data_IF_316592830537
#
_entry.id   IF_316592830537
#
_cell.length_a   1.000
_cell.length_b   1.000
_cell.length_c   1.000
_cell.angle_alpha   90.00
_cell.angle_beta   90.00
_cell.angle_gamma   90.00
#
_symmetry.space_group_name_H-M   'P 1'
#
loop_
_entity.id
_entity.type
_entity.pdbx_description
1 polymer ?
#
# COMPACT_ATOMS: atom_id res chain seq x y z
N UNK A 1 -52.77 -8.92 -7.93
CA UNK A 1 -51.52 -9.96 -8.92
C UNK A 1 -50.35 -8.81 -8.61
N UNK A 2 -48.96 -9.49 -7.43
CA UNK A 2 -48.56 -9.30 -6.89
C UNK A 2 -47.19 -8.08 -7.45
N UNK A 3 -46.58 -7.03 -7.18
CA UNK A 3 -45.78 -6.14 -8.08
C UNK A 3 -44.54 -6.57 -7.52
N UNK A 4 -43.42 -6.77 -8.14
CA UNK A 4 -42.58 -7.71 -8.16
C UNK A 4 -41.10 -6.25 -7.93
N UNK A 5 -41.40 -5.50 -6.98
CA UNK A 5 -40.83 -4.84 -6.72
C UNK A 5 -39.50 -5.51 -5.98
N UNK A 6 -37.93 -6.06 -6.92
CA UNK A 6 -36.77 -6.42 -6.53
C UNK A 6 -35.72 -5.99 -6.65
N UNK A 7 -35.80 -5.52 -7.86
CA UNK A 7 -33.99 -5.19 -8.67
C UNK A 7 -33.94 -3.80 -7.80
N UNK A 8 -33.66 -3.72 -7.06
CA UNK A 8 -32.79 -2.57 -6.14
C UNK A 8 -31.32 -2.87 -7.01
N UNK A 9 -30.82 -1.57 -7.61
CA UNK A 9 -29.85 -1.71 -8.03
C UNK A 9 -28.94 -0.48 -7.23
N UNK A 10 -28.55 -0.86 -6.79
CA UNK A 10 -27.77 -0.68 -5.22
C UNK A 10 -26.24 -1.60 -5.68
N UNK A 11 -26.37 -2.77 -6.20
CA UNK A 11 -25.69 -3.37 -6.68
C UNK A 11 -23.98 -2.83 -7.08
N UNK A 12 -24.39 -1.55 -8.69
CA UNK A 12 -23.57 -1.40 -9.35
C UNK A 12 -23.06 -0.12 -8.90
N UNK A 13 -23.30 0.62 -7.84
CA UNK A 13 -23.14 1.96 -7.26
C UNK A 13 -21.91 1.81 -6.32
N UNK A 14 -22.21 0.55 -5.44
CA UNK A 14 -21.25 0.29 -4.25
C UNK A 14 -20.30 -0.25 -4.50
N UNK A 15 -20.37 -1.16 -5.36
CA UNK A 15 -19.56 -2.24 -6.10
C UNK A 15 -18.66 -1.58 -6.81
N UNK A 16 -18.77 -0.45 -7.35
CA UNK A 16 -18.18 0.63 -8.27
C UNK A 16 -17.24 1.37 -7.38
N UNK A 17 -17.80 1.97 -6.31
CA UNK A 17 -16.90 2.72 -5.11
C UNK A 17 -16.06 1.97 -4.61
N UNK A 18 -16.30 0.80 -4.27
CA UNK A 18 -15.43 -0.67 -3.97
C UNK A 18 -14.24 -0.53 -4.69
N UNK A 19 -14.29 -0.90 -6.02
CA UNK A 19 -13.45 -1.57 -7.49
C UNK A 19 -12.43 0.28 -7.28
N UNK A 20 -13.07 1.75 -7.19
CA UNK A 20 -12.62 2.50 -7.44
C UNK A 20 -11.41 2.87 -6.39
N UNK A 21 -11.91 2.59 -4.94
CA UNK A 21 -10.92 2.97 -3.81
C UNK A 21 -9.83 1.87 -3.36
N UNK A 22 -10.16 0.19 -4.19
CA UNK A 22 -9.37 -0.69 -4.41
C UNK A 22 -8.13 -0.26 -5.36
N UNK A 23 -8.78 -0.04 -6.76
CA UNK A 23 -7.57 0.26 -7.83
C UNK A 23 -6.57 1.84 -7.44
N UNK A 24 -7.51 2.74 -6.60
CA UNK A 24 -6.28 3.79 -5.80
C UNK A 24 -5.43 3.24 -5.47
N UNK A 25 -5.94 1.90 -4.24
CA UNK A 25 -5.11 1.38 -3.30
C UNK A 25 -3.78 0.93 -3.89
N UNK A 26 -4.26 0.24 -5.14
CA UNK A 26 -3.18 -1.01 -5.88
C UNK A 26 -2.59 0.10 -6.52
N UNK A 27 -2.83 0.96 -6.88
CA UNK A 27 -1.75 1.81 -7.86
C UNK A 27 -0.53 2.38 -6.88
N UNK A 28 -1.26 3.41 -5.72
CA UNK A 28 -0.48 3.88 -4.75
C UNK A 28 0.50 2.90 -3.71
N UNK A 29 0.41 1.63 -3.92
CA UNK A 29 0.56 0.46 -3.40
C UNK A 29 1.99 -0.68 -4.49
N UNK A 30 1.62 0.01 -5.48
CA UNK A 30 2.39 -0.22 -6.91
C UNK A 30 3.45 0.34 -6.62
N UNK A 31 3.42 2.00 -6.75
CA UNK A 31 4.18 2.58 -7.13
C UNK A 31 5.11 2.60 -6.09
N UNK A 32 4.74 2.19 -4.36
CA UNK A 32 5.69 2.46 -3.40
C UNK A 32 6.60 0.69 -3.22
N UNK A 33 5.71 0.32 -3.98
CA UNK A 33 6.50 -1.57 -4.23
C UNK A 33 8.12 -1.23 -5.32
N UNK A 34 7.65 0.27 -6.50
CA UNK A 34 8.66 0.29 -7.43
C UNK A 34 9.84 0.90 -6.78
N UNK A 35 9.43 1.78 -6.05
CA UNK A 35 10.40 2.39 -4.81
C UNK A 35 11.36 1.81 -4.41
N UNK A 36 10.09 0.82 -3.45
CA UNK A 36 11.16 -0.32 -2.67
C UNK A 36 11.90 -1.18 -2.80
N UNK A 37 11.57 -1.79 -4.47
CA UNK A 37 12.49 -2.34 -5.25
C UNK A 37 13.68 -1.91 -5.43
N UNK A 38 13.72 -0.16 -5.73
CA UNK A 38 15.06 0.31 -5.90
C UNK A 38 15.87 0.64 -4.82
N UNK A 39 15.57 0.19 -3.82
CA UNK A 39 16.57 0.56 -2.51
C UNK A 39 17.69 -0.58 -2.58
N UNK A 40 17.87 -1.45 -3.62
CA UNK A 40 19.10 -2.42 -3.49
C UNK A 40 20.07 -1.83 -4.50
N UNK A 41 19.97 -0.85 -5.54
CA UNK A 41 20.27 0.15 -5.93
C UNK A 41 21.19 1.01 -6.13
N UNK A 42 19.84 1.87 -4.98
CA UNK A 42 20.51 3.43 -4.37
C UNK A 42 21.22 2.84 -3.24
N UNK A 43 22.52 4.05 -3.45
CA UNK A 43 23.15 4.35 -2.10
C UNK A 43 22.87 5.89 -1.57
N UNK A 44 21.80 6.50 -2.27
CA UNK A 44 21.14 7.44 -1.44
C UNK A 44 20.10 6.94 -0.61
N UNK A 45 19.89 6.59 0.75
CA UNK A 45 18.31 6.57 1.30
C UNK A 45 17.87 7.93 1.50
N UNK A 46 18.27 8.87 1.29
CA UNK A 46 18.05 10.83 1.66
C UNK A 46 16.76 10.71 0.63
N UNK A 47 16.89 10.30 -0.74
CA UNK A 47 15.88 10.09 -1.61
C UNK A 47 15.11 9.02 -1.77
N UNK A 48 15.20 7.90 -0.99
CA UNK A 48 14.33 7.20 -0.66
C UNK A 48 12.95 7.93 0.56
N UNK A 49 13.80 8.38 1.59
CA UNK A 49 13.12 8.87 2.55
C UNK A 49 12.19 9.83 2.13
N UNK A 50 12.38 10.55 1.39
CA UNK A 50 11.54 11.84 0.61
C UNK A 50 10.67 11.05 -0.15
N UNK A 51 10.77 10.28 -0.88
CA UNK A 51 9.57 9.27 -1.64
C UNK A 51 8.64 8.97 -0.36
N UNK A 52 9.02 7.88 0.10
CA UNK A 52 7.80 7.74 1.56
C UNK A 52 7.42 8.60 1.98
N UNK A 53 7.88 10.01 2.07
CA UNK A 53 7.22 10.92 3.16
C UNK A 53 5.97 11.54 1.74
N UNK A 54 6.19 11.49 0.39
CA UNK A 54 5.40 11.84 -0.57
C UNK A 54 4.31 10.92 -0.35
N UNK A 55 4.28 9.30 -0.44
CA UNK A 55 3.45 8.35 -0.44
C UNK A 55 2.56 8.63 0.73
N UNK A 56 3.16 8.65 1.95
CA UNK A 56 2.49 8.97 3.01
C UNK A 56 1.32 10.19 2.78
N UNK A 57 1.76 11.00 2.35
CA UNK A 57 0.44 12.16 1.76
C UNK A 57 -0.19 11.74 1.11
N UNK A 58 0.28 11.32 0.37
CA UNK A 58 -1.03 10.67 -0.79
C UNK A 58 -1.97 9.92 -0.37
N UNK A 59 -1.64 8.99 0.89
CA UNK A 59 -2.62 8.22 1.30
C UNK A 59 -3.41 8.89 2.29
N UNK A 60 -3.01 9.98 2.73
CA UNK A 60 -4.18 10.56 3.38
C UNK A 60 -5.31 11.00 2.65
N UNK A 61 -5.33 11.79 1.28
CA UNK A 61 -5.95 11.77 0.36
C UNK A 61 -7.22 10.68 0.06
N UNK A 62 -6.77 9.46 0.20
CA UNK A 62 -7.48 7.93 -0.37
C UNK A 62 -8.42 8.06 1.04
N UNK A 63 -9.79 8.73 0.92
CA UNK A 63 -10.95 8.53 1.80
C UNK A 63 -11.13 6.92 1.89
N UNK A 64 -11.90 6.38 2.96
CA UNK A 64 -12.84 5.28 3.24
C UNK A 64 -13.37 5.33 2.61
N UNK A 65 -14.45 4.45 2.56
CA UNK A 65 -16.02 4.00 2.17
C UNK A 65 -16.66 4.24 3.11
N UNK A 66 -17.60 4.88 3.53
CA UNK A 66 -18.78 4.70 4.66
C UNK A 66 -19.63 2.93 4.75
N UNK A 67 -19.47 2.35 5.46
CA UNK A 67 -20.26 0.98 5.27
C UNK A 67 -19.29 -0.19 4.91
N UNK A 68 -18.29 0.48 4.56
CA UNK A 68 -16.95 -1.19 3.98
C UNK A 68 -16.11 -0.87 5.22
N UNK A 69 -15.48 -1.89 5.90
CA UNK A 69 -14.64 -1.92 6.91
C UNK A 69 -13.35 -2.20 6.55
N UNK A 70 -13.54 -2.87 5.68
CA UNK A 70 -12.22 -3.33 4.89
C UNK A 70 -11.60 -1.92 3.84
N UNK A 71 -11.81 -1.06 3.53
CA UNK A 71 -11.56 0.56 3.12
C UNK A 71 -10.62 0.89 4.27
N UNK A 72 -10.91 0.83 5.39
CA UNK A 72 -10.55 1.79 6.60
C UNK A 72 -9.16 0.60 6.88
N UNK A 73 -9.65 -0.70 6.86
CA UNK A 73 -8.40 -2.01 7.14
C UNK A 73 -6.70 -1.52 6.68
N UNK A 74 -8.00 -2.14 4.95
CA UNK A 74 -6.37 -1.39 4.19
C UNK A 74 -6.19 -0.27 4.22
N UNK A 75 -5.77 1.05 4.21
CA UNK A 75 -6.02 2.40 4.58
C UNK A 75 -4.85 2.03 5.78
N UNK A 76 -5.03 1.49 6.85
CA UNK A 76 -4.82 1.37 8.11
C UNK A 76 -3.06 0.68 8.07
N UNK A 77 -3.74 -0.61 7.29
CA UNK A 77 -2.83 -1.10 7.08
C UNK A 77 -1.51 -0.88 5.68
N UNK A 78 -1.74 0.10 4.75
CA UNK A 78 -0.90 1.07 4.45
C UNK A 78 0.04 2.08 5.19
N UNK A 79 -1.09 2.65 5.28
CA UNK A 79 0.03 3.36 6.51
C UNK A 79 0.96 3.00 7.22
N UNK A 80 1.13 1.63 8.00
CA UNK A 80 1.56 0.82 8.94
C UNK A 80 3.10 0.79 8.11
N UNK A 81 2.85 0.10 7.07
CA UNK A 81 3.52 -0.68 5.95
C UNK A 81 4.86 0.40 5.34
N UNK A 82 4.31 1.75 5.39
CA UNK A 82 4.67 2.80 5.10
C UNK A 82 5.74 3.85 6.08
N UNK A 83 5.30 3.63 7.81
CA UNK A 83 5.75 4.12 8.66
C UNK A 83 6.67 3.00 9.10
N UNK A 84 7.01 2.07 8.70
CA UNK A 84 7.53 0.62 9.14
C UNK A 84 8.76 1.03 8.18
N UNK A 85 8.82 1.21 6.85
CA UNK A 85 9.38 1.03 5.85
C UNK A 85 10.46 2.25 6.22
N UNK A 86 9.86 3.08 6.88
CA UNK A 86 10.17 4.59 7.19
C UNK A 86 11.38 4.75 8.38
N UNK A 87 11.02 4.22 9.05
CA UNK A 87 12.27 3.47 10.55
C UNK A 87 13.16 2.75 9.57
N UNK A 88 12.77 1.84 9.20
CA UNK A 88 13.84 1.39 8.66
C UNK A 88 14.53 2.40 7.74
N UNK A 89 14.71 2.92 7.00
CA UNK A 89 15.49 3.94 6.35
C UNK A 89 16.05 4.83 6.99
N UNK A 90 15.71 5.80 8.07
CA UNK A 90 16.22 6.10 9.08
C UNK A 90 17.24 5.37 10.12
N UNK A 91 16.62 3.93 10.49
CA UNK A 91 18.03 3.22 10.95
C UNK A 91 18.73 2.77 9.86
N UNK A 92 18.63 2.49 8.63
CA UNK A 92 19.87 2.68 7.79
C UNK A 92 20.56 3.80 7.32
N UNK A 93 20.38 4.90 7.96
CA UNK A 93 20.91 6.18 7.44
C UNK A 93 21.56 6.53 8.93
N UNK A 94 21.49 6.02 9.86
CA UNK A 94 21.92 6.44 11.38
C UNK A 94 23.10 5.37 11.61
N UNK A 95 22.90 4.30 10.87
CA UNK A 95 24.17 3.73 11.31
C UNK A 95 25.21 3.89 10.66
N UNK A 96 25.75 4.57 9.81
CA UNK A 96 27.05 4.94 9.03
C UNK A 96 27.80 3.40 8.91
N UNK A 97 26.94 2.42 8.20
CA UNK A 97 27.59 1.35 7.77
C UNK A 97 29.09 1.46 7.00
N UNK A 98 30.38 0.78 7.56
CA UNK A 98 30.98 0.72 6.48
C UNK A 98 30.87 -0.01 5.03
N UNK A 99 31.66 0.50 3.82
CA UNK A 99 31.17 0.01 2.32
C UNK A 99 31.03 -1.89 2.69
N UNK A 100 31.80 -2.45 3.49
CA UNK A 100 32.04 -4.06 3.20
C UNK A 100 30.31 -4.59 4.29
N UNK A 101 29.69 -3.90 5.35
CA UNK A 101 28.63 -4.27 5.90
C UNK A 101 27.23 -3.74 4.84
N UNK A 102 27.55 -3.66 3.50
CA UNK A 102 26.09 -3.27 2.59
C UNK A 102 25.01 -4.69 2.67
N UNK A 103 25.89 -6.00 3.32
CA UNK A 103 24.73 -6.88 3.50
C UNK A 103 23.47 -6.82 4.45
N UNK A 104 23.86 -5.88 5.25
CA UNK A 104 22.49 -5.50 6.35
C UNK A 104 21.75 -5.12 5.86
N UNK A 105 22.24 -3.75 5.08
CA UNK A 105 21.34 -2.65 3.83
C UNK A 105 20.84 -3.47 3.11
N UNK A 106 21.24 -4.14 2.20
CA UNK A 106 20.89 -5.21 1.72
C UNK A 106 19.50 -6.65 1.88
N UNK A 107 19.66 -6.69 3.29
CA UNK A 107 18.93 -7.49 4.31
C UNK A 107 17.62 -6.93 4.66
N UNK A 108 17.67 -5.29 4.82
CA UNK A 108 16.79 -4.30 5.38
C UNK A 108 15.89 -4.54 3.68
N UNK A 109 16.70 -4.12 3.50
CA UNK A 109 15.99 -3.74 1.82
C UNK A 109 15.09 -4.82 1.26
N UNK A 110 15.26 -6.16 1.61
CA UNK A 110 14.51 -7.36 1.48
C UNK A 110 13.34 -7.35 2.25
N UNK A 111 13.21 -7.30 3.64
CA UNK A 111 11.95 -6.60 4.35
C UNK A 111 11.12 -5.53 4.23
N UNK A 112 11.96 -4.60 3.48
CA UNK A 112 10.91 -3.64 3.09
C UNK A 112 10.38 -3.84 1.74
N UNK A 113 10.87 -4.70 1.35
CA UNK A 113 10.17 -5.21 -0.54
C UNK A 113 9.30 -6.46 0.34
N UNK A 114 9.15 -7.28 0.63
CA UNK A 114 8.07 -8.02 1.49
C UNK A 114 7.26 -7.26 1.90
N UNK A 115 7.35 -6.45 2.81
CA UNK A 115 6.14 -6.09 3.59
C UNK A 115 5.18 -5.47 2.34
N UNK A 116 5.55 -4.35 1.60
CA UNK A 116 5.33 -4.03 0.46
C UNK A 116 4.37 -5.15 -0.30
N UNK A 117 5.01 -6.13 -0.95
CA UNK A 117 4.65 -7.13 -1.83
C UNK A 117 3.18 -7.98 -0.86
N UNK A 118 3.37 -8.69 0.49
CA UNK A 118 2.24 -8.76 1.12
C UNK A 118 1.13 -7.91 1.27
N UNK A 119 1.34 -6.50 1.41
CA UNK A 119 0.25 -5.53 1.36
C UNK A 119 -0.67 -5.56 -0.28
N UNK A 120 0.21 -5.66 -1.40
CA UNK A 120 -0.17 -5.31 -2.62
C UNK A 120 -1.30 -6.99 -2.72
N UNK A 121 -0.45 -7.76 -2.59
CA UNK A 121 -1.08 -9.20 -2.51
C UNK A 121 -2.52 -9.61 -1.84
N UNK A 122 -2.35 -8.84 -0.73
CA UNK A 122 -3.93 -8.41 -0.11
C UNK A 122 -4.68 -7.12 -0.34
N UNK A 123 -4.18 -6.65 -0.68
CA UNK A 123 -5.26 -5.49 -2.13
C UNK A 123 -6.07 -6.36 -3.51
N UNK A 124 -4.85 -6.98 -4.21
CA UNK A 124 -5.27 -7.49 -5.43
C UNK A 124 -6.22 -8.54 -4.83
N UNK A 125 -5.87 -9.25 -3.46
CA UNK A 125 -6.87 -10.48 -3.17
C UNK A 125 -8.45 -10.07 -2.79
N UNK A 126 -8.50 -8.40 -2.00
CA UNK A 126 -9.81 -7.74 -2.14
C UNK A 126 -10.11 -7.51 -3.58
N UNK A 127 -9.55 -7.09 -4.53
CA UNK A 127 -10.46 -6.66 -6.36
C UNK A 127 -11.18 -8.26 -6.32
N UNK A 128 -10.17 -9.32 -6.64
CA UNK A 128 -10.95 -10.52 -6.79
C UNK A 128 -11.92 -10.72 -5.78
N UNK A 129 -12.17 -10.55 -4.96
CA UNK A 129 -13.62 -10.78 -4.15
C UNK A 129 -14.77 -9.48 -4.52
N UNK A 130 -14.06 -8.46 -4.40
CA UNK A 130 -15.34 -7.10 -4.83
C UNK A 130 -15.87 -7.00 -6.41
N UNK A 131 -14.97 -8.20 -7.09
CA UNK A 131 -15.48 -8.86 -8.63
C UNK A 131 -16.14 -10.04 -8.57
N UNK A 132 -16.30 -10.90 -7.74
CA UNK A 132 -17.23 -11.22 -7.66
C UNK A 132 -18.53 -11.60 -7.04
N UNK A 133 -18.33 -10.43 -6.34
CA UNK A 133 -20.06 -9.77 -5.43
C UNK A 133 -20.83 -9.58 -6.32
#
# INVERSE_FOLDING_TARGET
MIALNGCNEISSGDKRRKFEFLYSMSNSVTMFSEYSGSLTYYKDLSFYEERIKLIKEDIKNIKRLNNWDTSENLKLAFVKVIDENLESVLILKNQNLPPEENIKKQYEAILIRERVADLKNSIEAEIVKVGKE
#
